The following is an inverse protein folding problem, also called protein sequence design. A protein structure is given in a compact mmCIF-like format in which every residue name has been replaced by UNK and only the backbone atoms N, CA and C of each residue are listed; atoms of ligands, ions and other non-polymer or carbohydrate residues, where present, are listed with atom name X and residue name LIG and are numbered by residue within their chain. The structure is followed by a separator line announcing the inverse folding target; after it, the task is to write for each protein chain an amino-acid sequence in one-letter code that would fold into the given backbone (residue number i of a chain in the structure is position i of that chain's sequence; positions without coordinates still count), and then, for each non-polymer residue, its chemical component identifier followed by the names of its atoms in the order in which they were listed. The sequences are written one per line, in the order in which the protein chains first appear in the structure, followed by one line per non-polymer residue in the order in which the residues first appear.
data_IF_582265426459
#
_entry.id   IF_582265426459
#
_cell.length_a   1.000
_cell.length_b   1.000
_cell.length_c   1.000
_cell.angle_alpha   90.00
_cell.angle_beta   90.00
_cell.angle_gamma   90.00
#
_symmetry.space_group_name_H-M   'P 1'
#
loop_
_entity.id
_entity.type
_entity.pdbx_description
1 polymer ?
#
# COMPACT_ATOMS: atom_id res chain seq x y z
N UNK A 1 -0.67 47.09 5.55
CA UNK A 1 -0.92 47.51 6.92
C UNK A 1 -0.06 47.73 8.16
N UNK A 2 0.73 48.31 8.03
CA UNK A 2 1.48 48.47 9.04
C UNK A 2 1.43 49.12 10.41
N UNK A 3 1.64 48.28 11.51
CA UNK A 3 1.63 48.60 12.59
C UNK A 3 2.89 48.53 13.50
N UNK A 4 4.22 48.94 13.66
CA UNK A 4 4.75 50.51 13.81
C UNK A 4 4.94 49.95 15.68
N UNK A 5 6.58 49.54 15.88
CA UNK A 5 7.20 49.94 16.93
C UNK A 5 6.96 50.97 18.13
N UNK A 6 6.35 50.44 19.16
CA UNK A 6 6.70 51.44 20.47
C UNK A 6 7.34 50.69 21.47
N UNK A 7 8.64 50.88 21.35
CA UNK A 7 9.91 50.63 22.72
C UNK A 7 9.60 51.77 23.95
N UNK A 8 9.34 51.49 24.64
CA UNK A 8 9.18 52.70 25.81
C UNK A 8 10.18 52.70 26.35
N UNK A 9 10.88 53.51 26.53
CA UNK A 9 12.47 53.99 27.57
C UNK A 9 11.87 54.95 28.53
N UNK A 10 12.00 54.22 30.07
CA UNK A 10 11.76 55.56 30.77
C UNK A 10 13.11 55.52 31.67
N UNK A 11 13.99 56.93 31.42
CA UNK A 11 14.93 56.92 32.37
C UNK A 11 14.15 58.75 32.98
N UNK A 12 14.17 58.81 34.39
CA UNK A 12 14.30 59.68 35.25
C UNK A 12 14.85 59.16 36.54
N UNK A 13 15.76 60.75 37.18
CA UNK A 13 16.56 60.56 38.43
C UNK A 13 16.56 60.59 39.63
N UNK A 14 17.18 59.99 40.71
CA UNK A 14 17.29 60.44 41.99
C UNK A 14 16.90 61.22 42.79
N UNK A 15 16.33 60.48 44.19
CA UNK A 15 16.49 61.04 45.45
C UNK A 15 16.12 59.65 46.27
N UNK A 16 17.05 60.07 47.34
CA UNK A 16 17.14 58.87 49.12
C UNK A 16 16.39 58.23 49.50
N UNK A 17 16.28 57.59 49.05
CA UNK A 17 15.89 56.13 50.32
C UNK A 17 15.79 54.77 50.32
N UNK A 18 16.60 53.84 51.33
CA UNK A 18 16.43 52.81 50.94
C UNK A 18 14.95 51.82 50.17
N UNK A 19 15.56 51.05 49.36
CA UNK A 19 14.66 49.51 49.14
C UNK A 19 15.67 49.29 48.19
N UNK A 20 15.53 47.87 48.42
CA UNK A 20 16.73 46.85 47.48
C UNK A 20 15.40 46.39 46.16
N UNK A 21 16.18 46.80 45.21
CA UNK A 21 15.54 46.44 43.90
C UNK A 21 16.09 45.14 43.52
N UNK A 22 14.77 44.24 43.66
CA UNK A 22 14.57 42.80 43.51
C UNK A 22 14.23 43.22 42.18
N UNK A 23 15.01 42.57 40.93
CA UNK A 23 14.90 42.57 39.28
C UNK A 23 14.62 40.94 39.37
N UNK A 24 12.73 40.69 39.37
CA UNK A 24 12.38 39.46 38.90
C UNK A 24 12.59 39.62 37.53
N UNK A 25 13.33 38.68 36.69
CA UNK A 25 13.68 38.17 35.69
C UNK A 25 12.53 37.17 35.15
N UNK A 26 11.36 37.76 34.89
CA UNK A 26 10.06 36.91 34.01
C UNK A 26 10.31 36.39 32.89
N UNK A 27 11.75 34.99 32.84
CA UNK A 27 11.72 34.21 31.86
C UNK A 27 10.38 33.79 31.35
N UNK A 28 9.37 34.26 30.60
CA UNK A 28 8.40 33.56 29.85
C UNK A 28 9.48 32.66 28.61
N UNK A 29 9.31 31.19 28.78
CA UNK A 29 9.19 30.29 28.02
C UNK A 29 8.12 30.28 27.17
N UNK A 30 8.15 30.69 25.76
CA UNK A 30 7.40 30.15 24.73
C UNK A 30 7.92 29.12 23.98
N UNK A 31 7.24 28.10 24.88
CA UNK A 31 6.54 26.80 23.83
C UNK A 31 6.08 26.90 22.66
N UNK A 32 7.23 26.88 21.80
CA UNK A 32 7.26 26.86 20.57
C UNK A 32 6.52 24.81 20.15
N UNK A 33 5.31 24.95 20.50
CA UNK A 33 4.69 23.77 19.76
C UNK A 33 5.04 23.57 18.50
N UNK A 34 6.31 23.14 17.83
CA UNK A 34 6.34 22.54 16.78
C UNK A 34 5.45 21.51 16.50
N UNK A 35 3.82 22.23 16.04
CA UNK A 35 3.23 20.92 15.85
C UNK A 35 4.01 20.60 13.78
N UNK A 36 4.72 19.24 14.49
CA UNK A 36 4.91 18.37 13.68
C UNK A 36 3.63 17.33 13.34
N UNK A 37 3.08 17.72 12.07
CA UNK A 37 2.19 16.39 11.99
C UNK A 37 1.34 17.14 10.45
N UNK A 38 2.43 17.49 9.32
CA UNK A 38 1.74 17.98 8.35
C UNK A 38 0.62 16.70 7.58
N UNK A 39 -0.57 16.65 8.27
CA UNK A 39 -1.54 15.74 7.94
C UNK A 39 -1.27 15.44 6.16
N UNK A 40 -0.64 14.40 6.07
CA UNK A 40 -1.09 14.02 4.48
C UNK A 40 -2.57 13.71 4.23
N UNK A 41 -3.22 14.57 3.65
CA UNK A 41 -4.53 14.44 3.69
C UNK A 41 -4.88 12.83 3.66
N UNK A 42 -5.14 12.02 3.90
CA UNK A 42 -4.89 10.52 4.01
C UNK A 42 -6.10 9.93 2.92
N UNK A 43 -5.85 9.99 1.78
CA UNK A 43 -6.50 9.45 0.26
C UNK A 43 -6.84 8.40 0.42
N UNK A 44 -8.04 7.89 0.97
CA UNK A 44 -8.51 6.52 0.91
C UNK A 44 -9.42 5.67 -0.27
N UNK A 45 -9.46 6.82 -1.86
CA UNK A 45 -10.16 6.77 -2.44
C UNK A 45 -11.32 7.18 -2.60
N UNK A 46 -12.32 7.12 -3.83
CA UNK A 46 -13.60 7.92 -3.56
C UNK A 46 -14.84 7.67 -2.75
N UNK A 47 -15.18 8.05 -1.86
CA UNK A 47 -16.28 7.49 -0.98
C UNK A 47 -17.43 6.98 -0.95
N UNK A 48 -17.75 5.73 -0.67
CA UNK A 48 -19.10 4.89 -0.96
C UNK A 48 -20.01 5.20 0.02
N UNK A 49 -19.57 4.92 1.30
CA UNK A 49 -20.83 4.74 2.18
C UNK A 49 -19.93 4.34 3.64
N UNK A 50 -20.91 4.47 4.93
CA UNK A 50 -20.71 3.64 5.59
C UNK A 50 -21.51 2.47 6.06
N UNK A 51 -21.27 1.40 6.61
CA UNK A 51 -21.95 0.02 6.55
C UNK A 51 -23.21 0.75 7.72
N UNK A 52 -24.57 0.15 7.55
CA UNK A 52 -25.40 0.20 8.59
C UNK A 52 -25.45 -1.49 8.91
N UNK A 53 -25.15 -1.42 10.10
CA UNK A 53 -24.94 -2.28 11.02
C UNK A 53 -26.62 -2.77 11.48
N UNK A 54 -26.37 -4.42 11.26
CA UNK A 54 -28.13 -4.91 11.52
C UNK A 54 -27.74 -6.18 12.90
N UNK A 55 -26.38 -6.34 12.90
CA UNK A 55 -26.71 -7.38 14.14
C UNK A 55 -24.59 -7.56 13.83
N UNK A 56 -24.33 -8.08 14.96
CA UNK A 56 -22.55 -8.32 15.52
C UNK A 56 -21.89 -6.71 15.31
N UNK A 57 -22.50 -5.60 15.21
CA UNK A 57 -21.64 -4.41 15.73
C UNK A 57 -21.26 -3.94 14.34
N UNK A 58 -21.65 -4.40 13.12
CA UNK A 58 -20.99 -4.17 12.10
C UNK A 58 -21.02 -2.37 11.97
N UNK A 59 -19.95 -2.34 11.63
CA UNK A 59 -19.72 -0.85 11.27
C UNK A 59 -18.30 -0.84 10.66
N UNK A 60 -18.32 0.45 10.08
CA UNK A 60 -17.22 1.13 9.06
C UNK A 60 -17.51 1.79 7.62
N UNK A 61 -16.44 2.50 7.29
CA UNK A 61 -16.64 3.71 5.96
C UNK A 61 -15.67 2.77 5.16
N UNK A 62 -16.78 2.46 3.66
CA UNK A 62 -15.96 1.97 2.79
C UNK A 62 -16.23 2.52 2.02
N UNK A 63 -14.30 2.92 0.85
CA UNK A 63 -13.84 3.64 -0.45
C UNK A 63 -13.41 2.76 -1.54
N UNK A 64 -14.03 3.30 -2.50
CA UNK A 64 -13.21 2.56 -3.94
C UNK A 64 -11.81 3.19 -4.42
N UNK A 65 -10.88 2.13 -3.74
CA UNK A 65 -9.29 2.58 -3.96
C UNK A 65 -9.23 2.92 -5.85
N UNK A 66 -10.14 1.87 -6.64
CA UNK A 66 -9.71 1.43 -8.26
C UNK A 66 -10.86 0.61 -8.66
N UNK A 67 -10.85 0.39 -9.67
CA UNK A 67 -12.43 -0.48 -10.18
C UNK A 67 -12.24 -1.88 -9.71
N UNK A 68 -11.58 -2.30 -8.51
CA UNK A 68 -11.62 -3.69 -8.38
C UNK A 68 -11.18 -3.62 -6.82
N UNK A 69 -11.04 -2.36 -6.27
CA UNK A 69 -10.43 -3.01 -4.62
C UNK A 69 -11.31 -2.07 -3.63
N UNK A 70 -11.52 -1.76 -2.87
CA UNK A 70 -12.45 -1.17 -2.02
C UNK A 70 -11.85 -1.22 -0.87
N UNK A 71 -11.40 -0.10 -0.11
CA UNK A 71 -11.15 0.02 1.88
C UNK A 71 -12.11 0.21 2.70
N UNK A 72 -12.53 -0.50 3.51
CA UNK A 72 -12.99 -0.29 4.85
C UNK A 72 -12.19 0.41 6.13
N UNK A 73 -12.52 1.49 6.08
CA UNK A 73 -11.59 2.12 7.29
C UNK A 73 -12.61 1.66 8.54
N UNK A 74 -11.61 1.60 9.49
CA UNK A 74 -12.29 1.66 11.01
C UNK A 74 -13.45 0.35 11.12
N UNK A 75 -12.87 -0.89 10.37
CA UNK A 75 -14.43 -1.88 10.73
C UNK A 75 -14.05 -2.50 11.53
N UNK A 76 -15.54 -2.88 12.02
CA UNK A 76 -15.60 -3.53 13.31
C UNK A 76 -16.97 -4.74 13.37
N UNK A 77 -16.29 -5.75 14.01
CA UNK A 77 -17.19 -6.76 14.02
C UNK A 77 -17.11 -8.04 15.03
N UNK A 78 -17.68 -7.94 15.69
CA UNK A 78 -17.80 -9.01 17.30
C UNK A 78 -16.76 -10.23 16.81
N UNK A 79 -17.22 -11.39 15.88
CA UNK A 79 -16.54 -12.10 15.63
C UNK A 79 -17.48 -13.05 15.95
N UNK A 80 -18.50 -12.88 16.57
CA UNK A 80 -19.66 -13.79 17.38
C UNK A 80 -20.45 -15.42 15.75
N UNK A 81 -20.11 -14.22 14.75
CA UNK A 81 -20.95 -15.34 13.12
C UNK A 81 -20.33 -16.76 12.93
N UNK A 82 -20.69 -17.47 13.10
CA UNK A 82 -20.00 -19.19 12.51
C UNK A 82 -19.39 -19.22 11.22
N UNK A 83 -19.71 -18.03 10.46
CA UNK A 83 -19.60 -18.44 8.87
C UNK A 83 -19.86 -16.86 7.89
N UNK A 84 -19.36 -16.02 8.69
CA UNK A 84 -19.44 -15.13 7.77
C UNK A 84 -18.48 -14.42 7.36
N UNK A 85 -18.88 -13.75 5.74
CA UNK A 85 -18.10 -13.33 4.87
C UNK A 85 -18.28 -11.64 4.60
N UNK A 86 -17.06 -11.06 3.71
CA UNK A 86 -17.51 -9.54 2.98
C UNK A 86 -18.18 -10.62 1.56
N UNK A 87 -19.11 -10.35 1.44
CA UNK A 87 -20.25 -10.82 0.38
C UNK A 87 -20.78 -9.37 -0.69
N UNK A 88 -20.59 -9.80 -1.65
CA UNK A 88 -21.21 -8.88 -2.63
C UNK A 88 -22.00 -8.84 -3.79
N UNK A 89 -23.05 -8.14 -4.31
CA UNK A 89 -23.94 -8.65 -5.18
C UNK A 89 -24.30 -7.35 -6.33
N UNK A 90 -25.38 -8.33 -7.06
CA UNK A 90 -25.51 -7.24 -8.53
C UNK A 90 -27.00 -6.82 -8.05
N UNK A 91 -27.94 -7.90 -7.48
CA UNK A 91 -29.15 -7.55 -7.55
C UNK A 91 -29.43 -6.09 -6.22
N UNK A 92 -30.58 -5.77 -6.47
CA UNK A 92 -31.08 -4.63 -6.41
C UNK A 92 -31.48 -4.38 -4.55
N UNK A 93 -31.52 -6.05 -4.08
CA UNK A 93 -31.78 -5.91 -2.75
C UNK A 93 -30.35 -7.06 -2.60
N UNK A 94 -30.41 -6.90 -1.22
CA UNK A 94 -29.10 -7.98 -0.41
C UNK A 94 -29.89 -9.19 -0.42
N UNK A 95 -29.14 -10.17 -0.79
CA UNK A 95 -29.80 -11.81 -1.40
C UNK A 95 -28.16 -13.03 -1.03
N UNK A 96 -28.83 -14.16 -1.06
CA UNK A 96 -28.05 -14.81 -0.84
C UNK A 96 -27.33 -15.20 -2.29
N UNK A 97 -27.67 -14.93 -3.11
CA UNK A 97 -27.37 -14.94 -4.54
C UNK A 97 -26.07 -13.97 -4.82
N UNK A 98 -25.29 -13.07 -4.03
CA UNK A 98 -24.14 -13.08 -3.72
C UNK A 98 -22.85 -13.91 -4.50
N UNK A 99 -21.63 -12.85 -3.61
CA UNK A 99 -20.52 -13.83 -4.32
C UNK A 99 -19.56 -13.25 -2.89
N UNK A 100 -18.90 -13.89 -2.56
CA UNK A 100 -17.76 -13.96 -1.34
C UNK A 100 -16.54 -13.01 -1.79
N UNK A 101 -15.97 -12.02 -1.10
CA UNK A 101 -15.19 -11.28 -1.40
C UNK A 101 -14.04 -11.76 -0.79
N UNK A 102 -12.66 -12.46 -1.05
CA UNK A 102 -11.71 -12.62 -0.61
C UNK A 102 -11.10 -11.95 1.05
N UNK A 103 -11.41 -12.52 1.74
CA UNK A 103 -10.33 -12.28 2.82
C UNK A 103 -9.90 -13.23 4.32
N UNK A 104 -8.39 -12.86 4.58
CA UNK A 104 -7.39 -11.98 3.42
C UNK A 104 -7.40 -12.85 2.38
N UNK A 105 -6.83 -11.63 1.69
CA UNK A 105 -6.67 -11.62 -0.14
C UNK A 105 -5.73 -12.89 -0.06
N UNK A 106 -4.63 -13.09 0.88
CA UNK A 106 -3.26 -13.64 -0.09
C UNK A 106 -4.00 -15.18 0.71
N UNK A 107 -5.06 -15.66 1.17
CA UNK A 107 -4.92 -16.89 1.64
C UNK A 107 -4.90 -18.15 0.43
N UNK A 108 -4.21 -19.01 0.85
CA UNK A 108 -3.92 -20.25 -0.48
C UNK A 108 -4.69 -20.96 -0.85
N UNK A 109 -6.10 -21.01 -0.12
CA UNK A 109 -7.22 -22.05 -0.23
C UNK A 109 -8.30 -21.25 -1.19
N UNK A 110 -9.11 -22.18 -2.24
CA UNK A 110 -10.02 -21.59 -2.82
C UNK A 110 -11.43 -21.08 -1.64
N UNK A 111 -11.24 -21.46 -0.88
CA UNK A 111 -12.31 -20.64 0.35
C UNK A 111 -11.72 -20.03 1.36
N UNK A 112 -11.48 -18.91 1.59
CA UNK A 112 -11.45 -17.91 2.12
C UNK A 112 -11.64 -18.74 4.19
N UNK A 113 -11.33 -18.26 5.07
CA UNK A 113 -11.72 -18.82 6.13
C UNK A 113 -13.13 -17.59 6.91
N UNK A 114 -14.42 -18.10 7.65
CA UNK A 114 -14.56 -17.00 8.36
C UNK A 114 -14.44 -15.98 8.82
N UNK A 115 -14.92 -14.66 8.72
CA UNK A 115 -14.05 -13.59 9.36
C UNK A 115 -14.34 -13.68 10.86
N UNK A 116 -13.03 -13.32 11.43
CA UNK A 116 -13.01 -13.14 12.89
C UNK A 116 -12.91 -11.94 13.58
N UNK A 117 -12.80 -11.71 14.79
CA UNK A 117 -12.95 -10.98 15.54
C UNK A 117 -12.46 -9.24 14.61
N UNK A 118 -12.58 -8.32 14.56
CA UNK A 118 -12.56 -7.06 13.97
C UNK A 118 -12.74 -5.69 14.92
N UNK A 119 -11.52 -5.26 15.36
CA UNK A 119 -11.78 -3.96 16.54
C UNK A 119 -11.48 -2.72 15.62
N UNK A 120 -11.97 -1.55 15.06
CA UNK A 120 -11.28 -1.00 14.05
C UNK A 120 -10.18 -0.96 13.15
N UNK A 121 -10.44 -1.97 12.77
CA UNK A 121 -9.34 -2.69 11.81
C UNK A 121 -9.77 -1.90 10.16
N UNK A 122 -8.19 -1.59 9.57
CA UNK A 122 -8.57 -1.26 8.01
C UNK A 122 -8.02 -2.23 7.48
N UNK A 123 -8.96 -2.42 6.31
CA UNK A 123 -9.07 -3.52 5.69
C UNK A 123 -9.16 -3.15 3.70
N UNK A 124 -8.27 -4.04 3.53
CA UNK A 124 -8.60 -3.96 1.59
C UNK A 124 -9.24 -5.23 1.32
N UNK A 125 -9.76 -4.80 0.43
CA UNK A 125 -10.75 -5.70 0.01
C UNK A 125 -10.24 -5.70 -1.60
N UNK A 126 -10.07 -6.71 -2.27
CA UNK A 126 -9.85 -7.38 -3.57
C UNK A 126 -11.27 -7.87 -4.33
N UNK A 127 -11.96 -7.47 -5.28
CA UNK A 127 -12.85 -8.10 -6.11
C UNK A 127 -11.94 -9.74 -6.49
N UNK A 128 -13.34 -10.87 -6.75
CA UNK A 128 -12.41 -11.78 -7.53
C UNK A 128 -12.44 -11.23 -9.35
N UNK A 129 -11.21 -12.34 -9.27
CA UNK A 129 -11.29 -11.82 -11.03
C UNK A 129 -12.23 -11.60 -11.81
N UNK A 130 -12.58 -10.77 -12.71
CA UNK A 130 -13.88 -10.46 -13.75
C UNK A 130 -14.77 -9.82 -13.06
N UNK A 131 -14.84 -9.78 -11.67
CA UNK A 131 -15.76 -8.84 -11.02
C UNK A 131 -15.07 -7.32 -10.87
N UNK A 132 -15.91 -6.22 -11.22
CA UNK A 132 -15.68 -4.89 -11.04
C UNK A 132 -16.41 -4.10 -9.59
N UNK A 133 -16.17 -2.90 -9.18
CA UNK A 133 -16.86 -2.41 -8.13
C UNK A 133 -18.46 -1.61 -8.82
N UNK A 134 -18.06 -1.46 -10.21
CA UNK A 134 -19.64 -0.94 -10.74
C UNK A 134 -20.43 -1.95 -11.21
N UNK A 135 -20.18 -3.44 -10.92
CA UNK A 135 -21.04 -4.32 -11.57
C UNK A 135 -21.77 -4.87 -10.02
N UNK A 136 -21.56 -4.10 -9.17
CA UNK A 136 -21.80 -5.01 -7.63
C UNK A 136 -22.70 -3.54 -7.13
N UNK A 137 -24.13 -3.53 -6.15
CA UNK A 137 -24.96 -2.82 -5.70
C UNK A 137 -24.45 -2.77 -4.68
N UNK A 138 -23.88 -3.86 -4.18
CA UNK A 138 -24.22 -3.37 -2.17
C UNK A 138 -22.71 -4.23 -1.76
N UNK A 139 -22.02 -4.18 -1.12
CA UNK A 139 -21.28 -5.03 -0.41
C UNK A 139 -21.65 -5.15 1.24
N UNK A 140 -21.56 -6.54 1.32
CA UNK A 140 -22.32 -6.80 3.21
C UNK A 140 -21.27 -8.02 3.40
N UNK A 141 -21.43 -7.76 5.30
CA UNK A 141 -21.20 -8.68 6.31
C UNK A 141 -22.35 -10.07 6.43
N UNK A 142 -22.02 -10.92 5.19
CA UNK A 142 -23.21 -12.09 5.49
C UNK A 142 -22.49 -13.03 5.97
N UNK A 143 -23.66 -13.55 6.88
CA UNK A 143 -23.50 -15.22 7.36
C UNK A 143 -24.11 -16.03 6.94
N UNK A 144 -23.45 -17.21 5.88
CA UNK A 144 -23.29 -18.25 4.97
C UNK A 144 -24.34 -19.09 5.43
N UNK A 145 -24.34 -19.80 6.91
CA UNK A 145 -25.07 -20.76 7.38
C UNK A 145 -26.52 -20.12 7.94
N UNK A 146 -26.63 -19.14 8.11
CA UNK A 146 -27.81 -18.38 8.59
C UNK A 146 -28.58 -17.89 7.43
N UNK A 147 -27.78 -17.33 6.21
CA UNK A 147 -28.44 -16.65 4.89
C UNK A 147 -29.04 -15.15 5.91
N UNK A 148 -28.24 -14.80 6.81
CA UNK A 148 -28.57 -13.73 7.45
C UNK A 148 -27.53 -12.10 7.02
N UNK A 149 -28.02 -11.33 7.09
CA UNK A 149 -27.03 -9.95 6.56
C UNK A 149 -26.83 -9.61 7.91
N UNK A 150 -25.05 -9.31 8.53
CA UNK A 150 -25.40 -8.34 9.43
C UNK A 150 -24.72 -7.02 9.19
N UNK A 151 -24.46 -6.69 8.16
CA UNK A 151 -24.39 -5.32 8.13
C UNK A 151 -24.03 -5.12 6.21
N UNK A 152 -24.37 -3.80 6.01
CA UNK A 152 -24.39 -3.30 4.64
C UNK A 152 -24.04 -2.31 4.02
N UNK A 153 -23.61 -1.56 3.28
CA UNK A 153 -23.83 -0.60 2.35
C UNK A 153 -23.70 -0.65 0.99
N UNK A 154 -24.34 0.22 0.44
CA UNK A 154 -25.02 0.61 -1.11
C UNK A 154 -23.99 1.12 -1.72
N UNK A 155 -23.69 0.22 -2.97
CA UNK A 155 -22.90 1.32 -4.09
C UNK A 155 -23.60 2.08 -4.92
N UNK A 156 -23.03 3.80 -4.71
CA UNK A 156 -24.01 4.50 -5.76
C UNK A 156 -23.90 4.30 -7.21
N UNK A 157 -25.04 3.88 -7.92
CA UNK A 157 -24.93 4.30 -9.01
C UNK A 157 -23.95 4.91 -10.18
N UNK A 158 -23.64 6.44 -9.52
CA UNK A 158 -22.61 7.32 -9.65
C UNK A 158 -21.22 7.55 -9.40
N UNK A 159 -21.08 6.46 -8.95
CA UNK A 159 -19.75 6.09 -8.38
C UNK A 159 -18.49 5.81 -9.64
N UNK A 160 -17.78 7.08 -9.88
CA UNK A 160 -16.63 6.78 -10.91
C UNK A 160 -15.21 5.99 -10.05
N UNK A 161 -14.87 5.38 -9.88
CA UNK A 161 -13.49 4.77 -8.95
C UNK A 161 -12.40 5.60 -9.48
N UNK A 162 -11.25 6.28 -8.75
CA UNK A 162 -9.71 6.65 -9.33
C UNK A 162 -8.91 5.65 -10.17
N UNK A 163 -8.63 5.86 -11.56
CA UNK A 163 -7.91 5.16 -11.95
C UNK A 163 -6.81 5.30 -12.62
N UNK A 164 -5.97 4.68 -13.09
CA UNK A 164 -4.65 4.48 -13.30
C UNK A 164 -4.12 5.24 -14.33
N UNK A 165 -3.34 6.19 -14.56
CA UNK A 165 -3.38 7.20 -15.37
C UNK A 165 -1.98 7.03 -16.56
N UNK A 166 -2.26 6.69 -17.79
CA UNK A 166 -0.75 6.63 -18.64
C UNK A 166 -0.42 7.79 -19.29
N UNK A 167 0.99 8.15 -18.97
CA UNK A 167 1.80 9.61 -19.69
C UNK A 167 2.93 8.59 -21.00
N UNK A 168 2.68 10.11 -21.92
CA UNK A 168 3.84 9.34 -22.57
C UNK A 168 5.34 8.80 -22.14
N UNK A 169 5.81 8.55 -23.20
CA UNK A 169 7.45 8.23 -22.65
C UNK A 169 7.98 9.27 -22.46
N UNK A 170 9.45 9.25 -21.74
CA UNK A 170 10.46 10.13 -21.80
C UNK A 170 10.88 10.82 -22.93
N UNK A 171 10.55 12.10 -22.51
CA UNK A 171 11.42 13.01 -23.45
C UNK A 171 12.53 13.04 -23.98
N UNK A 172 13.07 12.32 -25.05
CA UNK A 172 14.44 12.13 -24.75
C UNK A 172 15.48 13.46 -25.06
N UNK A 173 16.23 13.45 -24.17
CA UNK A 173 17.53 14.61 -24.72
C UNK A 173 19.10 14.20 -24.46
N UNK A 174 19.58 13.15 -23.64
CA UNK A 174 20.81 12.57 -23.50
C UNK A 174 20.46 11.25 -22.94
N UNK A 175 21.52 10.75 -23.34
CA UNK A 175 22.65 9.68 -22.31
C UNK A 175 21.53 8.33 -22.76
N UNK A 176 20.44 8.23 -24.21
CA UNK A 176 20.24 7.44 -24.78
C UNK A 176 18.79 6.92 -23.67
N UNK A 177 18.00 8.38 -22.41
CA UNK A 177 17.04 7.97 -22.15
C UNK A 177 16.01 7.78 -22.85
N UNK A 178 15.26 6.93 -22.88
CA UNK A 178 13.62 6.44 -23.86
C UNK A 178 12.96 4.83 -22.80
N UNK A 179 11.83 5.00 -22.69
CA UNK A 179 11.01 4.08 -22.39
C UNK A 179 9.60 4.02 -23.44
N UNK A 180 8.71 3.18 -22.63
CA UNK A 180 7.34 2.82 -23.43
C UNK A 180 6.22 4.08 -22.51
N UNK A 181 5.82 3.91 -22.63
CA UNK A 181 4.27 5.02 -22.02
C UNK A 181 4.53 4.65 -20.69
N UNK A 182 4.76 5.85 -19.77
CA UNK A 182 4.79 5.83 -18.05
C UNK A 182 3.44 5.01 -17.77
N UNK A 183 3.03 5.00 -16.62
CA UNK A 183 2.10 4.19 -16.30
C UNK A 183 1.92 5.20 -14.56
N UNK A 184 0.89 6.42 -13.92
CA UNK A 184 0.81 6.32 -12.43
C UNK A 184 0.34 5.23 -12.16
N UNK A 185 0.26 4.51 -11.14
CA UNK A 185 -0.70 3.44 -11.00
C UNK A 185 -1.15 3.40 -9.64
N UNK A 186 -0.63 4.67 -8.50
CA UNK A 186 -1.66 5.13 -7.80
C UNK A 186 -0.91 6.48 -7.02
N UNK A 187 -0.68 7.06 -5.89
CA UNK A 187 -0.61 8.72 -6.07
C UNK A 187 0.65 8.74 -5.70
N UNK A 188 1.60 7.15 -5.48
CA UNK A 188 3.53 7.63 -5.38
C UNK A 188 3.66 6.44 -6.28
N UNK A 189 3.09 5.60 -6.72
CA UNK A 189 3.97 4.69 -8.06
C UNK A 189 3.68 5.04 -9.20
N UNK A 190 4.63 4.97 -9.81
CA UNK A 190 5.08 5.28 -11.69
C UNK A 190 5.27 3.41 -11.66
N UNK A 191 5.06 3.15 -13.03
CA UNK A 191 5.48 2.06 -13.68
C UNK A 191 6.17 2.20 -15.10
N UNK A 192 7.33 2.06 -15.30
CA UNK A 192 7.78 2.48 -16.56
C UNK A 192 8.88 1.22 -17.40
N UNK A 193 7.72 1.46 -18.17
CA UNK A 193 8.01 -0.36 -18.97
C UNK A 193 9.60 0.28 -20.05
N UNK A 194 10.12 -0.49 -20.63
CA UNK A 194 11.58 -0.87 -21.62
C UNK A 194 12.12 0.33 -21.40
N UNK A 195 12.58 0.45 -20.07
CA UNK A 195 13.33 2.05 -19.66
C UNK A 195 14.82 1.65 -20.19
N UNK A 196 15.73 2.56 -20.89
CA UNK A 196 16.72 2.25 -21.66
C UNK A 196 17.67 3.63 -21.14
N UNK A 197 18.97 3.69 -20.49
CA UNK A 197 19.84 4.45 -20.05
C UNK A 197 21.14 3.51 -20.04
N UNK A 198 22.11 4.70 -20.85
CA UNK A 198 23.27 4.25 -21.04
C UNK A 198 23.84 4.03 -19.46
N UNK A 199 23.79 4.73 -18.48
CA UNK A 199 24.87 4.85 -17.46
C UNK A 199 25.78 5.26 -17.24
N UNK A 200 25.96 6.45 -17.89
CA UNK A 200 27.32 7.42 -18.26
C UNK A 200 27.00 8.29 -17.70
N UNK A 201 25.87 8.92 -16.58
CA UNK A 201 25.96 10.13 -16.02
C UNK A 201 26.61 9.46 -14.55
N UNK A 202 27.84 10.64 -13.92
CA UNK A 202 28.16 10.11 -12.80
C UNK A 202 27.57 10.76 -11.55
N UNK A 203 26.25 11.28 -11.74
CA UNK A 203 25.37 11.46 -10.57
C UNK A 203 23.84 11.63 -10.63
N UNK A 204 23.45 10.64 -11.93
CA UNK A 204 22.16 10.15 -12.04
C UNK A 204 21.17 9.83 -11.42
N UNK A 205 20.17 10.15 -11.27
CA UNK A 205 18.92 10.24 -9.98
C UNK A 205 17.52 9.90 -10.81
N UNK A 206 16.89 9.44 -10.44
CA UNK A 206 14.93 9.35 -10.95
C UNK A 206 14.53 10.84 -9.66
N UNK A 207 14.04 11.79 -10.70
CA UNK A 207 14.15 13.27 -9.90
C UNK A 207 12.70 13.71 -9.98
N UNK A 208 11.67 14.10 -9.00
CA UNK A 208 10.61 14.67 -9.16
C UNK A 208 10.97 16.25 -8.30
N UNK A 209 9.85 17.36 -9.02
CA UNK A 209 9.44 18.43 -8.42
C UNK A 209 8.45 19.19 -9.61
N UNK A 210 8.26 20.43 -9.04
CA UNK A 210 7.41 21.43 -9.17
C UNK A 210 7.67 22.43 -10.34
N UNK A 211 6.89 23.15 -10.86
CA UNK A 211 7.18 23.93 -11.79
C UNK A 211 7.44 22.97 -13.34
N UNK A 212 7.09 24.03 -14.80
CA UNK A 212 6.77 23.49 -15.56
C UNK A 212 7.69 22.54 -16.52
N UNK A 213 9.30 22.71 -15.80
CA UNK A 213 10.23 22.07 -16.60
C UNK A 213 11.34 21.52 -15.49
N UNK A 214 11.93 20.24 -15.05
CA UNK A 214 13.06 19.88 -14.58
C UNK A 214 13.98 20.90 -14.01
N UNK A 215 13.98 21.03 -12.68
CA UNK A 215 14.82 22.14 -11.53
C UNK A 215 15.87 21.50 -11.16
N UNK A 216 16.95 22.15 -10.88
CA UNK A 216 17.99 21.77 -9.67
C UNK A 216 17.34 21.34 -8.28
N UNK A 217 16.08 21.97 -7.98
CA UNK A 217 15.27 21.93 -7.30
C UNK A 217 14.52 20.95 -6.26
N UNK A 218 14.57 19.74 -7.47
CA UNK A 218 14.13 18.76 -7.50
C UNK A 218 14.37 17.74 -6.40
N UNK A 219 13.63 16.44 -5.74
CA UNK A 219 13.45 16.11 -4.90
C UNK A 219 14.23 14.02 -5.69
N UNK A 220 14.71 13.80 -5.04
CA UNK A 220 15.65 12.51 -5.47
C UNK A 220 14.52 11.66 -5.38
N UNK A 221 14.06 10.54 -6.08
CA UNK A 221 13.04 9.25 -6.01
C UNK A 221 13.87 7.83 -5.81
N UNK A 222 13.78 7.06 -5.25
CA UNK A 222 14.69 6.02 -5.20
C UNK A 222 14.36 4.98 -6.14
N UNK A 223 15.19 4.56 -6.77
CA UNK A 223 15.29 3.45 -8.00
C UNK A 223 14.24 2.52 -7.33
N UNK A 224 14.23 1.35 -8.47
CA UNK A 224 13.04 0.20 -7.95
C UNK A 224 13.92 -1.29 -6.79
N UNK A 225 14.88 -1.02 -6.79
CA UNK A 225 15.43 -1.68 -5.51
C UNK A 225 15.34 -0.89 -4.41
N UNK A 226 14.92 0.66 -4.11
CA UNK A 226 14.67 2.08 -3.05
C UNK A 226 16.06 2.20 -2.74
N UNK A 227 16.73 2.30 -3.28
CA UNK A 227 18.22 2.46 -3.43
C UNK A 227 18.10 4.11 -4.06
N UNK A 228 18.96 5.11 -2.88
CA UNK A 228 19.54 6.08 -3.46
C UNK A 228 20.41 7.06 -3.99
N UNK A 229 21.32 5.72 -4.19
CA UNK A 229 22.67 5.82 -5.10
C UNK A 229 22.52 6.00 -6.91
N UNK A 230 23.44 6.47 -7.36
CA UNK A 230 23.63 6.82 -8.84
C UNK A 230 23.08 5.92 -9.54
N UNK A 231 21.96 6.06 -10.58
CA UNK A 231 21.60 5.31 -11.53
C UNK A 231 22.34 4.36 -12.28
N UNK A 232 22.49 2.97 -12.30
CA UNK A 232 22.83 2.05 -13.57
C UNK A 232 22.14 2.04 -14.80
N UNK A 233 22.91 1.87 -15.85
CA UNK A 233 22.31 1.76 -17.28
C UNK A 233 20.87 0.95 -16.68
N UNK A 234 20.34 1.42 -17.95
CA UNK A 234 19.14 0.43 -17.84
C UNK A 234 19.52 -0.39 -19.46
N UNK A 235 18.75 -1.30 -19.89
CA UNK A 235 18.72 -2.17 -21.29
C UNK A 235 17.28 -2.31 -21.68
N UNK A 236 16.29 -1.98 -21.44
CA UNK A 236 14.86 -2.33 -21.89
C UNK A 236 14.06 -3.54 -20.73
N UNK A 237 14.49 -2.48 -19.51
CA UNK A 237 13.96 -3.08 -17.69
C UNK A 237 12.71 -2.63 -18.21
N UNK A 238 11.59 -3.25 -17.22
CA UNK A 238 10.50 -2.81 -16.92
C UNK A 238 10.58 -2.50 -14.95
N UNK A 239 10.18 -1.59 -14.56
CA UNK A 239 10.53 -1.08 -13.20
C UNK A 239 9.74 -0.33 -12.88
N UNK A 240 9.20 -0.68 -11.53
CA UNK A 240 8.31 0.06 -10.73
C UNK A 240 8.80 1.69 -9.69
N UNK A 241 8.83 2.56 -9.65
CA UNK A 241 9.11 3.08 -8.52
C UNK A 241 8.21 4.17 -7.31
N UNK A 242 8.94 4.20 -6.40
CA UNK A 242 8.13 4.57 -5.84
C UNK A 242 8.45 5.70 -4.79
N UNK A 243 7.55 6.80 -5.11
CA UNK A 243 7.80 8.37 -4.63
C UNK A 243 7.93 8.39 -3.17
N UNK A 244 8.58 9.30 -2.55
CA UNK A 244 9.03 9.11 -1.13
C UNK A 244 7.92 9.53 -0.28
N UNK A 245 7.61 9.55 0.87
CA UNK A 245 6.54 9.36 1.78
C UNK A 245 5.37 10.35 1.83
N UNK A 246 6.59 11.92 1.99
CA UNK A 246 6.11 13.15 2.34
C UNK A 246 5.77 13.43 0.35
N UNK A 247 5.56 13.00 -0.66
CA UNK A 247 5.32 13.50 -1.70
C UNK A 247 4.26 12.85 -2.22
N UNK A 248 3.22 13.08 -3.04
CA UNK A 248 2.47 12.45 -4.00
C UNK A 248 2.18 12.87 -5.53
N UNK A 249 1.78 12.17 -6.62
CA UNK A 249 1.53 12.97 -7.41
C UNK A 249 0.84 13.83 -8.10
N UNK A 250 0.02 14.70 -6.72
CA UNK A 250 -0.78 15.66 -6.41
C UNK A 250 0.11 16.78 -6.20
N UNK A 251 1.23 16.49 -5.62
CA UNK A 251 2.25 17.43 -5.41
C UNK A 251 3.38 18.01 -6.22
N UNK A 252 3.60 17.16 -7.28
CA UNK A 252 4.49 17.00 -8.10
C UNK A 252 4.13 17.48 -9.82
N UNK A 253 5.09 18.23 -10.26
CA UNK A 253 4.44 18.52 -12.18
C UNK A 253 5.33 17.68 -13.02
N UNK A 254 6.69 16.96 -12.66
CA UNK A 254 7.40 16.17 -13.41
C UNK A 254 7.82 15.21 -12.58
N UNK A 255 8.30 14.19 -14.14
CA UNK A 255 9.23 13.17 -13.50
C UNK A 255 10.71 12.83 -14.23
N UNK A 256 11.45 12.79 -13.83
CA UNK A 256 12.92 12.80 -14.69
C UNK A 256 14.04 12.14 -14.34
N UNK A 257 14.72 11.93 -15.64
CA UNK A 257 16.15 11.26 -15.43
C UNK A 257 17.15 12.47 -15.36
N UNK A 258 17.70 13.11 -13.98
CA UNK A 258 18.59 14.06 -13.34
C UNK A 258 20.02 13.81 -13.19
N UNK A 259 20.87 14.43 -13.39
CA UNK A 259 22.34 14.17 -12.89
C UNK A 259 22.18 15.91 -12.18
N UNK A 260 23.02 15.75 -10.49
CA UNK A 260 22.85 16.71 -9.99
C UNK A 260 24.11 17.01 -10.16
N UNK A 261 25.22 16.47 -10.51
CA UNK A 261 26.67 17.03 -10.57
C UNK A 261 26.64 17.84 -11.53
N UNK A 262 25.90 17.49 -12.56
CA UNK A 262 26.34 18.66 -13.88
C UNK A 262 24.86 19.41 -13.80
N UNK A 263 24.03 19.49 -13.29
CA UNK A 263 22.67 20.07 -13.42
C UNK A 263 21.42 19.82 -14.80
N UNK A 264 21.89 18.50 -15.52
CA UNK A 264 21.41 18.64 -16.55
C UNK A 264 20.48 17.38 -16.60
N UNK A 265 19.62 17.64 -17.55
CA UNK A 265 17.99 17.25 -17.26
C UNK A 265 18.08 16.14 -19.03
N UNK A 266 18.19 14.51 -18.32
CA UNK A 266 18.72 13.89 -19.70
C UNK A 266 17.49 13.28 -20.43
N UNK A 267 16.36 14.21 -19.90
CA UNK A 267 14.64 13.67 -19.98
C UNK A 267 13.68 13.50 -19.00
N UNK A 268 12.41 13.84 -19.19
CA UNK A 268 11.63 14.21 -18.45
C UNK A 268 10.06 14.01 -19.16
N UNK A 269 8.72 13.37 -18.43
CA UNK A 269 7.67 13.38 -18.39
C UNK A 269 6.79 14.73 -17.89
N UNK A 270 5.86 15.10 -17.97
CA UNK A 270 4.87 16.31 -17.15
C UNK A 270 3.89 15.26 -16.80
N UNK A 271 3.41 15.50 -15.58
CA UNK A 271 2.37 15.26 -14.83
C UNK A 271 1.49 16.26 -15.05
N UNK A 272 0.15 15.70 -15.79
CA UNK A 272 -1.26 16.55 -15.89
C UNK A 272 -1.60 16.76 -14.20
N UNK A 273 -2.39 18.14 -14.13
CA UNK A 273 -2.98 18.44 -13.06
C UNK A 273 -4.57 17.83 -12.68
N UNK A 274 -4.76 16.94 -13.70
CA UNK A 274 -6.03 16.35 -13.37
C UNK A 274 -5.73 14.88 -13.03
N UNK A 275 -5.41 14.66 -11.83
CA UNK A 275 -4.88 13.22 -11.82
C UNK A 275 -6.43 12.90 -10.71
N UNK A 276 -7.16 11.62 -10.88
CA UNK A 276 -8.08 11.13 -10.00
C UNK A 276 -7.08 9.56 -10.42
N UNK A 277 -6.07 9.73 -9.35
CA UNK A 277 -5.82 8.38 -9.34
C UNK A 277 -5.72 7.64 -8.49
N UNK A 278 -5.88 5.80 -8.03
CA UNK A 278 -5.72 5.44 -6.96
C UNK A 278 -5.20 6.08 -5.72
N UNK A 279 -5.44 5.91 -4.24
CA UNK A 279 -4.45 6.31 -3.61
C UNK A 279 -3.73 5.03 -2.93
N UNK A 280 -2.01 5.43 -2.44
CA UNK A 280 -1.21 4.83 -2.11
C UNK A 280 -1.30 3.81 -0.83
N UNK A 281 -2.21 2.89 -0.80
CA UNK A 281 -2.67 2.29 0.66
C UNK A 281 -1.82 0.96 0.63
N UNK A 282 -0.91 0.78 -0.25
CA UNK A 282 -0.22 -0.54 -0.15
C UNK A 282 -0.88 -1.39 -1.12
N UNK A 283 -1.97 -1.31 -1.72
CA UNK A 283 -2.65 -2.43 -3.28
C UNK A 283 -2.05 -2.96 -3.87
N UNK A 284 -0.71 -1.83 -4.26
CA UNK A 284 0.31 -2.35 -5.29
C UNK A 284 1.41 -2.68 -4.94
N UNK A 285 1.53 -4.28 -4.96
CA UNK A 285 2.87 -4.77 -5.24
C UNK A 285 4.09 -4.58 -6.02
N UNK A 286 4.72 -4.22 -5.08
CA UNK A 286 6.26 -4.07 -5.67
C UNK A 286 6.70 -5.39 -5.89
N UNK A 287 6.95 -5.36 -7.57
CA UNK A 287 7.32 -6.84 -7.75
C UNK A 287 9.20 -6.58 -7.27
N UNK A 288 8.95 -7.17 -5.85
CA UNK A 288 10.97 -6.98 -6.18
C UNK A 288 10.83 -8.60 -6.60
N UNK A 289 11.44 -8.83 -7.59
CA UNK A 289 12.09 -10.22 -7.82
C UNK A 289 13.23 -10.18 -7.12
N UNK A 290 12.48 -11.44 -5.75
CA UNK A 290 13.40 -11.80 -4.66
C UNK A 290 13.76 -13.12 -5.51
N UNK A 291 14.59 -12.73 -6.36
CA UNK A 291 15.67 -13.90 -6.73
C UNK A 291 17.24 -14.21 -7.00
N UNK A 292 17.70 -13.46 -5.20
CA UNK A 292 19.09 -13.60 -4.92
C UNK A 292 18.53 -13.86 -3.25
N UNK A 293 18.73 -14.74 -3.09
CA UNK A 293 18.95 -15.48 -1.71
C UNK A 293 19.04 -17.08 -1.75
N UNK A 294 20.05 -17.46 -2.38
CA UNK A 294 20.30 -18.93 -2.65
C UNK A 294 21.92 -19.07 -2.01
N UNK A 295 22.17 -18.78 -1.66
CA UNK A 295 23.52 -18.94 -0.78
C UNK A 295 23.59 -20.13 0.12
N UNK A 296 24.61 -21.01 -0.58
CA UNK A 296 24.82 -22.78 -0.08
C UNK A 296 24.81 -22.18 1.62
N UNK A 297 24.00 -23.21 2.07
CA UNK A 297 24.26 -22.87 3.34
C UNK A 297 24.45 -25.16 3.42
N UNK A 298 25.56 -26.00 4.24
CA UNK A 298 25.17 -27.19 4.57
C UNK A 298 24.28 -27.13 5.14
N UNK A 299 23.45 -28.42 5.25
CA UNK A 299 22.38 -28.99 5.70
C UNK A 299 23.01 -29.19 7.37
N UNK A 300 22.58 -29.36 8.46
CA UNK A 300 22.63 -29.58 9.60
C UNK A 300 22.08 -31.35 9.71
N UNK A 301 22.90 -32.50 10.26
CA UNK A 301 22.14 -33.43 10.06
C UNK A 301 21.56 -33.66 11.68
N UNK A 302 20.21 -34.16 10.93
CA UNK A 302 19.07 -34.66 12.31
C UNK A 302 19.43 -36.04 12.69
N UNK A 303 19.56 -35.26 14.22
CA UNK A 303 19.81 -36.16 15.19
C UNK A 303 18.51 -37.73 15.23
N UNK A 304 18.72 -38.82 15.67
CA UNK A 304 17.92 -39.69 15.44
C UNK A 304 16.76 -39.41 17.03
N UNK A 305 15.73 -39.66 17.02
CA UNK A 305 14.85 -39.60 18.26
C UNK A 305 15.47 -40.92 19.11
N UNK A 306 14.99 -40.75 20.55
CA UNK A 306 15.43 -41.40 21.41
C UNK A 306 14.69 -42.53 21.68
N UNK A 307 14.92 -43.99 21.81
CA UNK A 307 14.76 -45.26 21.97
C UNK A 307 14.10 -45.43 23.14
N UNK A 308 12.78 -45.55 23.52
CA UNK A 308 12.23 -46.24 24.82
C UNK A 308 12.27 -47.49 24.38
N UNK A 309 12.85 -48.30 25.69
CA UNK A 309 13.32 -49.65 26.27
C UNK A 309 11.61 -49.90 26.92
N UNK A 310 11.04 -50.93 26.60
CA UNK A 310 10.01 -51.80 27.29
C UNK A 310 10.47 -53.05 27.50
N UNK A 311 10.44 -53.35 28.68
CA UNK A 311 10.74 -54.55 29.15
C UNK A 311 9.92 -55.97 28.58
N UNK A 312 10.05 -56.84 28.18
CA UNK A 312 9.89 -58.18 27.67
C UNK A 312 8.34 -58.79 27.51
N UNK A 313 8.09 -59.61 26.55
CA UNK A 313 7.26 -60.63 26.84
C UNK A 313 7.32 -61.78 25.45
N UNK A 314 7.55 -62.80 25.78
CA UNK A 314 7.48 -63.87 24.78
C UNK A 314 6.80 -63.98 23.28
N UNK A 315 7.03 -64.27 22.56
CA UNK A 315 6.01 -65.39 21.87
C UNK A 315 6.51 -65.43 20.24
N UNK A 316 7.29 -66.35 19.57
CA UNK A 316 7.45 -66.79 18.20
C UNK A 316 5.95 -67.06 17.52
N UNK A 317 5.91 -67.02 16.35
CA UNK A 317 5.58 -67.83 14.97
C UNK A 317 5.91 -67.38 14.28
N UNK A 318 6.64 -67.78 12.80
CA UNK A 318 6.57 -67.76 11.57
C UNK A 318 5.33 -67.96 10.74
N UNK A 319 5.42 -67.53 9.55
CA UNK A 319 4.83 -68.08 8.09
C UNK A 319 4.98 -66.99 6.88
N UNK A 320 5.05 -66.83 5.69
CA UNK A 320 5.92 -67.00 4.62
C UNK A 320 4.99 -66.15 3.50
N UNK A 321 5.44 -65.49 2.64
CA UNK A 321 5.02 -64.52 1.51
C UNK A 321 4.15 -65.45 0.88
N UNK A 322 3.34 -64.97 -0.05
CA UNK A 322 3.01 -65.35 -1.43
C UNK A 322 2.48 -64.14 -2.53
N UNK A 323 2.84 -64.54 -3.77
CA UNK A 323 2.79 -63.23 -4.47
C UNK A 323 1.53 -63.21 -5.37
N UNK A 324 1.58 -62.35 -6.40
CA UNK A 324 0.42 -61.59 -7.04
C UNK A 324 0.18 -62.86 -8.28
N UNK A 325 -0.79 -63.03 -8.58
CA UNK A 325 -0.74 -63.35 -10.27
C UNK A 325 -0.48 -62.45 -10.95
N UNK A 326 -0.37 -62.56 -12.51
CA UNK A 326 -0.53 -61.45 -13.66
C UNK A 326 -1.99 -61.25 -14.43
N UNK A 327 -2.33 -60.41 -14.93
CA UNK A 327 -3.72 -59.79 -15.19
C UNK A 327 -3.48 -61.05 -17.34
N UNK A 328 -4.03 -61.46 -16.93
CA UNK A 328 -5.06 -61.60 -18.63
C UNK A 328 -5.53 -61.14 -19.82
N UNK A 329 -5.57 -61.31 -20.79
CA UNK A 329 -6.02 -60.86 -21.90
C UNK A 329 -7.13 -61.43 -22.57
N UNK A 330 -8.37 -61.02 -23.03
CA UNK A 330 -9.11 -61.69 -23.71
C UNK A 330 -10.34 -61.24 -24.49
N UNK A 331 -10.37 -61.07 -25.77
CA UNK A 331 -11.10 -60.73 -26.55
C UNK A 331 -12.86 -61.42 -26.70
N UNK A 332 -14.04 -60.83 -27.01
CA UNK A 332 -14.89 -61.62 -27.81
C UNK A 332 -15.89 -60.20 -27.60
#
# INVERSE_FOLDING_TARGET
MAVRMATKQYFTTNSNSNNIIVVVLYFTILVLNSGDAGTLNENYGRYIGSFKGLAHGVRGTVYAVDENTLYVRGFFYDGIGPTAYFWAGKSSRISPDGFTIPYPEDYPAMEPPPLQTHNNSNIILRLPAGKRIKDIKWLSVWCRRFTVNFGEVFIPSTLDPPKPRILPEFKRFAHGLRSGNISILDARTFYIPNLHYDGLGPDAYFFVGNGSEPSPYGVKVPNEVGSLEPLKGYQGEDIEIQLPRSLTMHSIDWLAVWCVQYTHNFGHVNIPDDLDVPPALGQTKLTVSSDVAGGGQSKPKKKPPPQFQFPWMFGFRSYPSVGLPPAGSGDD
#
